data_IF_538921551894
#
_entry.id   IF_538921551894
#
_cell.length_a   1.000
_cell.length_b   1.000
_cell.length_c   1.000
_cell.angle_alpha   90.00
_cell.angle_beta   90.00
_cell.angle_gamma   90.00
#
_symmetry.space_group_name_H-M   'P 1'
#
loop_
_entity.id
_entity.type
_entity.pdbx_description
1 polymer ?
#
# COMPACT_ATOMS: atom_id res chain seq x y z
N UNK A 1 -10.98 23.75 9.99
CA UNK A 1 -11.02 22.88 9.73
C UNK A 1 -9.22 21.99 8.93
N UNK A 2 -8.85 22.30 10.06
CA UNK A 2 -7.48 21.66 9.59
C UNK A 2 -6.85 20.81 10.89
N UNK A 3 -6.57 20.81 11.66
CA UNK A 3 -6.29 20.06 12.34
C UNK A 3 -6.15 18.52 12.27
N UNK A 4 -7.65 18.26 12.05
CA UNK A 4 -7.74 16.61 11.62
C UNK A 4 -7.19 16.03 10.07
N UNK A 5 -7.29 17.20 9.33
CA UNK A 5 -6.72 16.70 8.02
C UNK A 5 -5.16 16.85 8.28
N UNK A 6 -4.39 17.55 9.41
CA UNK A 6 -2.93 17.27 9.87
C UNK A 6 -2.66 15.66 10.45
N UNK A 7 -3.76 15.78 11.28
CA UNK A 7 -4.26 14.26 11.99
C UNK A 7 -3.91 13.32 11.16
N UNK A 8 -4.97 12.96 10.51
CA UNK A 8 -5.13 12.27 9.63
C UNK A 8 -3.96 12.20 8.41
N UNK A 9 -2.97 13.31 8.00
CA UNK A 9 -2.27 12.93 7.16
C UNK A 9 -1.24 11.98 8.29
N UNK A 10 -0.76 12.94 9.40
CA UNK A 10 0.36 12.25 9.93
C UNK A 10 0.18 10.69 10.41
N UNK A 11 -1.18 9.84 10.51
CA UNK A 11 -1.48 8.58 10.50
C UNK A 11 -1.00 8.17 9.29
N UNK A 12 -1.65 8.37 7.74
CA UNK A 12 -1.45 8.10 7.13
C UNK A 12 -0.31 7.78 6.49
N UNK A 13 1.19 8.81 6.81
CA UNK A 13 2.20 8.68 7.18
C UNK A 13 3.00 7.66 7.51
N UNK A 14 2.23 7.31 8.80
CA UNK A 14 2.87 6.40 9.82
C UNK A 14 2.68 5.06 9.22
N UNK A 15 1.20 4.93 9.01
CA UNK A 15 0.85 3.69 8.42
C UNK A 15 1.69 3.02 6.90
N UNK A 16 1.89 3.93 6.11
CA UNK A 16 2.78 3.75 4.92
C UNK A 16 4.62 3.47 5.48
N UNK A 17 4.76 4.40 6.39
CA UNK A 17 6.16 3.43 6.68
C UNK A 17 6.31 2.58 7.26
N UNK A 18 4.98 2.02 8.12
CA UNK A 18 5.25 0.73 8.53
C UNK A 18 5.33 -0.34 7.84
N UNK A 19 4.65 0.08 6.70
CA UNK A 19 4.44 -0.84 5.77
C UNK A 19 5.84 -0.86 4.48
N UNK A 20 6.79 -0.36 4.89
CA UNK A 20 8.15 -0.14 4.44
C UNK A 20 7.70 1.03 2.93
N UNK A 21 6.57 1.84 3.21
CA UNK A 21 6.86 2.67 1.35
C UNK A 21 6.99 4.59 2.68
N UNK A 22 8.38 4.54 1.51
CA UNK A 22 9.34 5.72 2.27
C UNK A 22 8.29 7.06 1.68
N UNK A 23 7.66 8.13 3.19
CA UNK A 23 7.03 9.30 1.88
C UNK A 23 8.14 10.30 3.19
N UNK A 24 7.83 11.08 1.94
CA UNK A 24 8.77 12.47 1.87
C UNK A 24 8.18 13.42 2.71
N UNK A 25 9.02 14.54 3.54
CA UNK A 25 8.10 15.70 4.46
C UNK A 25 7.60 16.85 3.12
N UNK A 26 8.34 16.77 2.01
CA UNK A 26 7.77 16.97 1.12
C UNK A 26 6.44 16.88 -0.27
N UNK A 27 6.02 15.70 0.12
CA UNK A 27 5.12 14.39 -0.27
C UNK A 27 4.14 15.36 -0.10
N UNK A 28 2.88 15.45 -0.98
CA UNK A 28 1.84 16.78 -0.98
C UNK A 28 0.64 15.38 -0.15
N UNK A 29 -0.22 16.07 0.80
CA UNK A 29 -1.15 15.56 1.65
C UNK A 29 -2.19 14.85 1.16
N UNK A 30 -2.59 14.89 -0.19
CA UNK A 30 -3.83 14.21 -1.09
C UNK A 30 -3.16 13.39 -1.58
N UNK A 31 -1.89 13.17 -2.20
CA UNK A 31 -1.22 11.89 -2.74
C UNK A 31 -0.96 11.25 -1.95
N UNK A 32 -0.40 11.81 -0.74
CA UNK A 32 -0.27 10.36 0.40
C UNK A 32 -1.35 9.75 1.12
N UNK A 33 -2.51 10.64 0.53
CA UNK A 33 -3.56 9.50 1.15
C UNK A 33 -4.18 8.77 0.09
N UNK A 34 -4.04 9.40 -1.00
CA UNK A 34 -4.47 8.52 -2.23
C UNK A 34 -3.79 7.37 -2.22
N UNK A 35 -2.46 7.12 -1.86
CA UNK A 35 -1.38 6.08 -2.42
C UNK A 35 -2.08 5.15 -1.13
N UNK A 36 -2.15 5.82 0.35
CA UNK A 36 -2.55 4.87 0.97
C UNK A 36 -3.43 4.16 1.08
N UNK A 37 -4.60 4.82 0.35
CA UNK A 37 -6.15 4.62 0.17
C UNK A 37 -5.82 3.09 -0.98
N UNK A 38 -4.83 3.20 -2.40
CA UNK A 38 -3.93 2.48 -2.94
C UNK A 38 -4.07 1.05 -2.17
N UNK A 39 -2.92 1.35 -1.59
CA UNK A 39 -2.56 0.06 -0.85
C UNK A 39 -3.55 -0.66 -0.28
N UNK A 40 -4.48 0.00 0.88
CA UNK A 40 -5.59 -0.37 0.82
C UNK A 40 -6.65 -1.10 0.23
N UNK A 41 -6.52 -1.22 -0.67
CA UNK A 41 -7.44 -1.62 -2.15
C UNK A 41 -6.32 -2.94 -2.47
N UNK A 42 -5.59 -2.79 -2.70
CA UNK A 42 -4.27 -3.49 -3.32
C UNK A 42 -4.31 -4.76 -1.92
N UNK A 43 -4.60 -4.33 -0.49
CA UNK A 43 -4.21 -5.16 0.47
C UNK A 43 -5.75 -6.40 0.59
N UNK A 44 -6.98 -5.77 0.67
CA UNK A 44 -8.22 -6.25 0.19
C UNK A 44 -8.24 -7.45 -0.63
N UNK A 45 -7.92 -6.67 -1.62
CA UNK A 45 -7.66 -7.81 -2.94
C UNK A 45 -6.89 -8.78 -2.86
N UNK A 46 -5.96 -8.47 -2.03
CA UNK A 46 -4.71 -9.76 -1.49
C UNK A 46 -5.81 -10.67 -0.99
N UNK A 47 -6.57 -10.27 0.36
CA UNK A 47 -7.64 -11.11 0.84
C UNK A 47 -8.44 -11.47 0.54
N UNK A 48 -9.32 -10.95 -0.18
CA UNK A 48 -10.54 -11.54 -1.37
C UNK A 48 -9.57 -12.66 -2.04
N UNK A 49 -8.48 -13.08 -2.69
CA UNK A 49 -7.98 -13.59 -3.28
C UNK A 49 -7.63 -14.92 -2.40
N UNK A 50 -8.11 -15.14 -1.01
CA UNK A 50 -7.48 -16.29 -0.15
C UNK A 50 -5.90 -15.97 0.13
N UNK A 51 -4.95 -15.12 -0.20
CA UNK A 51 -4.04 -14.39 0.34
C UNK A 51 -4.14 -14.06 1.46
N UNK A 52 -3.92 -15.08 2.63
CA UNK A 52 -3.82 -15.20 3.76
C UNK A 52 -3.04 -13.86 4.66
N UNK A 53 -3.47 -12.70 4.59
CA UNK A 53 -2.84 -11.41 5.66
C UNK A 53 -2.34 -11.90 6.79
N UNK A 54 -2.16 -13.40 6.85
CA UNK A 54 -1.36 -13.87 8.37
C UNK A 54 -0.53 -12.51 8.92
N UNK A 55 -0.80 -11.50 9.29
CA UNK A 55 -0.08 -10.51 10.19
C UNK A 55 0.77 -12.10 10.91
N UNK A 56 2.19 -12.14 10.70
CA UNK A 56 3.04 -12.91 11.19
C UNK A 56 3.42 -12.98 12.46
N UNK A 57 2.40 -12.92 13.46
CA UNK A 57 2.85 -13.64 15.03
C UNK A 57 2.62 -15.26 14.91
N UNK A 58 3.76 -15.70 14.46
CA UNK A 58 3.99 -16.85 14.74
C UNK A 58 3.97 -18.28 13.27
N UNK A 59 5.22 -17.74 12.41
CA UNK A 59 5.62 -19.18 12.18
C UNK A 59 4.34 -19.70 10.61
N UNK A 60 4.19 -18.53 10.24
CA UNK A 60 3.20 -18.76 9.00
C UNK A 60 3.99 -18.40 7.82
N UNK A 61 4.37 -19.59 6.95
CA UNK A 61 5.05 -19.46 5.47
C UNK A 61 4.56 -18.46 4.43
N UNK A 62 5.72 -17.95 4.36
CA UNK A 62 5.87 -16.85 3.07
C UNK A 62 5.30 -16.97 1.82
N UNK A 63 4.50 -15.65 1.56
CA UNK A 63 3.15 -15.72 0.15
C UNK A 63 4.41 -16.23 -0.60
N UNK A 64 4.45 -17.02 -1.20
CA UNK A 64 5.34 -17.43 -2.77
C UNK A 64 5.32 -16.83 -4.01
N UNK A 65 3.99 -16.22 -3.96
CA UNK A 65 4.07 -15.14 -4.98
C UNK A 65 4.06 -13.52 -4.56
N UNK A 66 4.80 -13.82 -5.71
CA UNK A 66 5.60 -11.98 -5.75
C UNK A 66 4.07 -10.97 -5.98
N UNK A 67 3.13 -11.60 -6.34
CA UNK A 67 1.85 -10.44 -7.09
C UNK A 67 1.11 -10.20 -5.51
N UNK A 68 1.13 -10.87 -5.00
CA UNK A 68 0.67 -10.43 -3.17
C UNK A 68 1.23 -10.08 -2.21
N UNK A 69 2.50 -9.44 -3.05
CA UNK A 69 3.60 -8.46 -2.15
C UNK A 69 2.98 -7.08 -2.52
N UNK A 70 3.06 -6.52 -1.44
CA UNK A 70 3.48 -4.72 -2.06
C UNK A 70 4.69 -4.81 -2.88
N UNK A 71 4.44 -3.73 -3.58
CA UNK A 71 5.51 -3.03 -4.65
C UNK A 71 6.54 -2.43 -3.77
N UNK A 72 7.51 -2.58 -4.00
CA UNK A 72 8.59 -1.60 -3.04
C UNK A 72 8.90 -0.11 -3.93
N UNK A 73 8.63 0.96 -3.42
CA UNK A 73 8.54 2.01 -4.04
C UNK A 73 10.67 2.28 -4.23
N UNK A 74 10.67 2.69 -5.47
CA UNK A 74 11.87 2.62 -5.93
C UNK A 74 12.66 4.03 -5.15
N UNK A 75 14.32 4.03 -5.28
CA UNK A 75 14.32 5.45 -5.22
C UNK A 75 14.45 6.40 -6.06
N UNK A 76 13.86 7.57 -5.47
CA UNK A 76 13.88 8.89 -6.62
C UNK A 76 12.20 8.85 -7.50
N UNK A 77 11.44 7.65 -7.01
CA UNK A 77 10.53 7.75 -7.41
C UNK A 77 9.42 8.53 -6.74
N UNK A 78 8.45 9.42 -7.95
CA UNK A 78 7.00 10.45 -7.65
C UNK A 78 5.79 9.41 -6.70
N UNK A 79 5.37 9.95 -6.04
CA UNK A 79 3.63 9.12 -5.37
C UNK A 79 3.17 8.28 -6.62
N UNK A 80 2.92 9.97 -7.49
CA UNK A 80 2.00 9.31 -8.48
C UNK A 80 2.28 8.24 -9.25
N UNK A 81 3.49 7.99 -9.39
CA UNK A 81 4.08 6.96 -9.95
C UNK A 81 4.20 5.41 -9.57
N UNK A 82 4.61 5.70 -8.16
CA UNK A 82 4.25 4.55 -7.16
C UNK A 82 2.82 4.24 -6.79
N UNK A 83 1.57 5.25 -6.97
CA UNK A 83 0.15 4.80 -6.48
C UNK A 83 0.20 3.99 -8.50
N UNK A 84 0.48 4.68 -9.38
CA UNK A 84 -0.16 3.77 -10.69
C UNK A 84 0.63 2.36 -10.54
N UNK A 85 1.67 1.77 -10.19
CA UNK A 85 2.17 0.66 -10.06
C UNK A 85 1.23 -0.21 -9.19
N UNK A 86 0.63 0.47 -8.03
CA UNK A 86 -0.08 -0.56 -6.73
C UNK A 86 -1.42 -0.46 -7.48
N UNK A 87 -1.94 0.17 -8.05
CA UNK A 87 -3.37 0.21 -8.97
C UNK A 87 -2.99 -0.61 -10.00
N UNK A 88 -1.65 -0.80 -11.13
CA UNK A 88 -1.68 -1.72 -12.00
C UNK A 88 -1.39 -3.25 -11.31
N UNK A 89 -1.07 -3.00 -9.88
CA UNK A 89 -0.95 -5.03 -9.09
C UNK A 89 -1.96 -5.40 -8.68
N UNK A 90 -2.96 -4.15 -8.19
CA UNK A 90 -4.49 -4.98 -7.43
C UNK A 90 -5.61 -4.91 -9.29
N UNK A 91 -5.09 -4.38 -10.51
CA UNK A 91 -6.21 -4.61 -11.55
C UNK A 91 -5.72 -5.83 -12.30
N UNK A 92 -4.16 -6.25 -11.20
CA UNK A 92 -3.45 -8.20 -12.28
C UNK A 92 -4.20 -8.75 -11.44
N UNK A 93 -4.07 -8.96 -9.72
CA UNK A 93 -4.43 -9.64 -8.73
C UNK A 93 -6.26 -9.47 -9.50
N UNK A 94 -7.06 -8.91 -9.80
CA UNK A 94 -8.50 -8.86 -10.19
C UNK A 94 -8.25 -10.00 -11.39
N UNK A 95 -7.56 -9.64 -12.51
CA UNK A 95 -7.69 -10.45 -13.67
C UNK A 95 -7.17 -11.98 -13.89
N UNK A 96 -6.70 -12.32 -12.22
CA UNK A 96 -6.10 -13.74 -12.38
C UNK A 96 -7.23 -14.46 -11.07
N UNK A 97 -8.21 -13.43 -10.67
CA UNK A 97 -9.12 -14.06 -10.06
C UNK A 97 -10.51 -14.86 -10.56
N UNK A 98 -10.46 -14.82 -11.94
CA UNK A 98 -11.42 -14.80 -13.20
C UNK A 98 -11.59 -16.56 -13.43
#
# INVERSE_FOLDING_TARGET
MSEELDRAMQEAKTRLKDRGVVVSMHDDSDVVAQVLEAVERFEKEVERQGGDLMVDTGDAEQPDDPRFVLPKRVSDEVLPDYRARIDEATRLLKKTAR
#
